data_IF_025188779515
#
_entry.id   IF_025188779515
#
_cell.length_a   1.000
_cell.length_b   1.000
_cell.length_c   1.000
_cell.angle_alpha   90.00
_cell.angle_beta   90.00
_cell.angle_gamma   90.00
#
_symmetry.space_group_name_H-M   'P 1'
#
loop_
_entity.id
_entity.type
_entity.pdbx_description
1 polymer ?
#
# COMPACT_ATOMS: atom_id res chain seq x y z
N UNK A 1 1.58 -19.17 5.86
CA UNK A 1 0.88 -18.79 5.22
C UNK A 1 0.36 -19.88 4.01
N UNK A 2 -0.55 -20.13 3.70
CA UNK A 2 -0.90 -20.68 2.64
C UNK A 2 -0.91 -20.15 1.24
N UNK A 3 -0.46 -18.97 1.07
CA UNK A 3 -0.26 -17.67 -0.06
C UNK A 3 -1.26 -16.95 -0.32
N UNK A 4 -2.21 -16.69 0.82
CA UNK A 4 -3.53 -15.83 0.87
C UNK A 4 -3.03 -14.74 1.51
N UNK A 5 -3.09 -14.15 0.18
CA UNK A 5 -2.92 -12.62 0.10
C UNK A 5 -3.59 -11.75 -0.77
N UNK A 6 -3.84 -10.26 -0.22
CA UNK A 6 -4.69 -9.57 -0.98
C UNK A 6 -3.87 -8.09 -1.77
N UNK A 7 -3.57 -7.66 -2.39
CA UNK A 7 -3.40 -6.86 -3.16
C UNK A 7 -3.71 -5.34 -2.32
N UNK A 8 -3.04 -4.73 -2.13
CA UNK A 8 -3.36 -3.46 -1.55
C UNK A 8 -3.70 -2.70 -2.42
N UNK A 9 -4.70 -1.77 -2.45
CA UNK A 9 -5.23 -1.49 -3.44
C UNK A 9 -4.12 0.12 -4.07
N UNK A 10 -3.64 1.22 -3.11
CA UNK A 10 -2.95 2.03 -3.22
C UNK A 10 -1.93 1.61 -3.50
N UNK A 11 -1.28 0.61 -2.30
CA UNK A 11 0.69 0.33 -2.87
C UNK A 11 0.69 -0.92 -3.37
N UNK A 12 -0.07 -1.47 -3.96
CA UNK A 12 0.23 -3.00 -4.73
C UNK A 12 0.86 -3.83 -3.72
N UNK A 13 1.01 -4.01 -2.63
CA UNK A 13 2.04 -4.88 -1.41
C UNK A 13 0.80 -5.81 -1.62
N UNK A 14 1.48 -6.85 -1.24
CA UNK A 14 0.71 -8.42 -1.22
C UNK A 14 0.29 -8.27 0.63
N UNK A 15 -0.49 -8.07 1.36
CA UNK A 15 -0.93 -8.36 2.32
C UNK A 15 -1.68 -9.87 2.48
N UNK A 16 -1.12 -10.31 3.98
CA UNK A 16 -1.28 -11.59 4.69
C UNK A 16 -2.72 -11.22 4.83
N UNK A 17 -4.02 -12.28 4.36
CA UNK A 17 -5.32 -12.47 5.06
C UNK A 17 -5.32 -13.05 6.23
N UNK A 18 -3.94 -13.97 6.28
CA UNK A 18 -3.92 -15.00 7.53
C UNK A 18 -2.15 -14.72 8.22
N UNK A 19 -2.24 -14.95 9.45
CA UNK A 19 -1.01 -15.50 9.51
C UNK A 19 -1.26 -15.65 11.38
N UNK A 20 -0.46 -16.98 11.41
CA UNK A 20 -0.66 -17.94 12.44
C UNK A 20 -0.37 -16.76 13.53
N UNK A 21 -0.68 -17.27 14.82
CA UNK A 21 -0.34 -16.28 15.95
C UNK A 21 -0.74 -15.04 16.18
N UNK A 22 -0.97 -14.18 15.04
CA UNK A 22 -1.65 -12.67 14.61
C UNK A 22 -2.99 -12.75 14.59
N UNK A 23 -4.07 -11.51 15.17
CA UNK A 23 -5.47 -11.28 14.88
C UNK A 23 -5.43 -10.85 13.30
N UNK A 24 -6.20 -11.43 12.73
CA UNK A 24 -6.73 -11.01 11.46
C UNK A 24 -7.43 -9.64 11.22
N UNK A 25 -7.97 -8.80 11.87
CA UNK A 25 -8.17 -7.37 11.91
C UNK A 25 -7.01 -6.32 11.89
N UNK A 26 -5.91 -6.85 12.51
CA UNK A 26 -4.74 -5.96 12.44
C UNK A 26 -3.66 -6.25 11.51
N UNK A 27 -3.99 -7.20 10.52
CA UNK A 27 -3.57 -7.52 8.98
C UNK A 27 -4.14 -6.61 8.04
N UNK A 28 -5.57 -6.27 8.08
CA UNK A 28 -5.75 -5.22 7.21
C UNK A 28 -5.76 -3.38 8.10
N UNK A 29 -4.84 -2.84 7.70
CA UNK A 29 -4.76 -1.60 7.90
C UNK A 29 -5.98 -0.72 7.99
N UNK A 30 -6.78 -1.11 6.67
CA UNK A 30 -8.16 -0.38 6.60
C UNK A 30 -8.69 -0.75 8.12
N UNK A 31 -9.06 -1.75 8.68
CA UNK A 31 -9.90 -2.77 8.79
C UNK A 31 -9.65 -1.76 10.17
N UNK A 32 -7.98 -1.68 10.90
CA UNK A 32 -7.94 -0.94 11.75
C UNK A 32 -8.49 0.69 12.04
N UNK A 33 -8.58 1.25 10.87
CA UNK A 33 -8.98 2.23 11.13
C UNK A 33 -10.69 2.93 11.24
N UNK A 34 -11.31 1.64 11.22
CA UNK A 34 -12.78 2.07 11.32
C UNK A 34 -13.47 3.38 10.58
N UNK A 35 -12.79 3.49 9.57
CA UNK A 35 -13.32 4.61 8.90
C UNK A 35 -12.38 4.52 7.40
N UNK A 36 -13.38 4.29 6.34
CA UNK A 36 -12.39 3.58 5.31
C UNK A 36 -12.47 5.18 4.11
N UNK A 37 -13.22 6.66 4.52
CA UNK A 37 -12.87 7.43 3.63
C UNK A 37 -11.39 8.01 4.54
N UNK A 38 -11.54 8.56 5.78
CA UNK A 38 -10.25 8.60 6.58
C UNK A 38 -8.99 8.02 6.26
N UNK A 39 -9.16 6.72 6.29
CA UNK A 39 -8.14 5.41 5.34
C UNK A 39 -7.53 6.34 4.51
N UNK A 40 -8.32 6.15 3.12
CA UNK A 40 -8.08 6.32 1.54
C UNK A 40 -7.18 7.69 1.96
N UNK A 41 -8.20 8.97 1.84
CA UNK A 41 -7.61 9.94 2.41
C UNK A 41 -6.25 10.17 2.83
N UNK A 42 -5.83 9.25 3.47
CA UNK A 42 -4.38 8.85 4.17
C UNK A 42 -3.30 8.47 3.48
N UNK A 43 -4.31 7.17 2.72
CA UNK A 43 -3.43 6.67 2.10
C UNK A 43 -2.79 7.15 1.04
N UNK A 44 -3.67 7.85 0.01
CA UNK A 44 -3.61 8.86 -1.06
C UNK A 44 -2.42 9.75 -0.94
N UNK A 45 -2.70 10.66 0.51
CA UNK A 45 -1.67 11.30 0.88
C UNK A 45 -0.10 10.88 1.13
N UNK A 46 -0.20 10.02 1.31
CA UNK A 46 1.10 9.24 1.79
C UNK A 46 1.38 8.67 0.14
N UNK A 47 0.69 8.34 -0.59
CA UNK A 47 1.51 7.96 -1.80
C UNK A 47 1.64 9.20 -2.58
N UNK A 48 0.99 9.94 -2.71
CA UNK A 48 1.40 11.08 -2.95
C UNK A 48 2.93 11.83 -2.77
N UNK A 49 3.27 11.41 -1.72
CA UNK A 49 4.49 11.97 -0.66
C UNK A 49 5.26 11.15 -1.08
N UNK A 50 5.27 9.81 -1.21
CA UNK A 50 6.12 8.78 -1.97
C UNK A 50 6.76 9.38 -3.14
N UNK A 51 5.46 9.40 -4.25
CA UNK A 51 5.97 9.87 -5.64
C UNK A 51 6.60 11.57 -5.86
N UNK A 52 6.38 12.27 -4.54
CA UNK A 52 7.01 13.34 -4.73
C UNK A 52 8.79 13.52 -4.34
N UNK A 53 8.70 12.26 -3.07
CA UNK A 53 9.91 12.40 -2.82
C UNK A 53 11.16 11.46 -3.93
N UNK A 54 10.16 10.50 -5.04
CA UNK A 54 10.82 9.91 -5.80
C UNK A 54 11.65 10.92 -6.55
N UNK A 55 11.21 11.79 -7.31
CA UNK A 55 11.34 13.03 -7.98
C UNK A 55 12.82 12.83 -7.96
N UNK A 56 13.61 12.83 -7.09
CA UNK A 56 14.91 13.28 -7.06
C UNK A 56 15.50 12.01 -6.86
N UNK A 57 15.31 10.88 -7.56
CA UNK A 57 15.51 9.26 -8.00
C UNK A 57 15.03 9.03 -9.24
N UNK A 58 14.46 9.58 -10.10
CA UNK A 58 13.59 8.90 -11.10
C UNK A 58 14.60 8.75 -12.68
N UNK A 59 16.19 9.67 -12.90
CA UNK A 59 16.60 9.25 -13.78
C UNK A 59 17.38 8.03 -13.06
N UNK A 60 17.38 7.52 -11.70
CA UNK A 60 18.29 6.18 -11.60
C UNK A 60 17.43 4.75 -11.81
N UNK A 61 15.94 5.59 -12.13
CA UNK A 61 14.76 4.14 -11.93
C UNK A 61 14.76 3.28 -13.30
N UNK A 62 14.33 2.44 -13.40
CA UNK A 62 14.25 1.75 -14.60
C UNK A 62 12.78 0.93 -14.47
N UNK A 63 12.42 0.52 -15.64
CA UNK A 63 10.55 -0.09 -15.28
C UNK A 63 10.08 -0.98 -14.32
N UNK A 64 10.79 -1.58 -14.07
CA UNK A 64 10.73 -2.64 -12.68
C UNK A 64 10.78 -1.94 -11.89
N UNK A 65 11.66 -0.60 -11.10
CA UNK A 65 11.23 0.53 -9.58
C UNK A 65 10.04 1.27 -10.55
N UNK A 66 9.57 1.46 -11.62
CA UNK A 66 8.48 2.78 -11.91
C UNK A 66 7.06 1.72 -11.49
N UNK A 67 7.45 0.30 -11.84
CA UNK A 67 5.96 0.11 -11.74
C UNK A 67 5.66 -0.64 -10.02
N UNK A 68 6.68 -0.51 -9.30
CA UNK A 68 6.52 -0.24 -7.85
C UNK A 68 5.81 1.02 -7.66
N UNK A 69 5.63 2.07 -8.76
CA UNK A 69 4.92 2.95 -8.26
C UNK A 69 3.55 3.16 -7.61
N UNK A 70 3.39 3.76 -6.26
CA UNK A 70 2.04 3.75 -6.01
C UNK A 70 0.58 4.05 -6.61
N UNK A 71 -0.65 3.60 -6.75
CA UNK A 71 -1.67 3.86 -7.30
C UNK A 71 -2.01 6.09 -6.52
N UNK A 72 -2.28 6.78 -7.86
CA UNK A 72 -2.04 7.94 -7.49
C UNK A 72 -4.32 8.15 -7.87
N UNK A 73 -4.69 7.39 -8.21
CA UNK A 73 -6.02 7.85 -8.14
C UNK A 73 -7.07 7.96 -7.46
N UNK A 74 -7.94 8.53 -6.82
CA UNK A 74 -8.51 8.31 -5.99
C UNK A 74 -9.96 7.69 -6.18
#
# INVERSE_FOLDING_TARGET
>A
NNGKYHMHSVFKVQQPIVCPNVPTDVLSPRQTWNNDEAYYKTAYKLAKSFADNFKKFEDYANDEIMNGAPNLNE
#
